data_IF_072023541666
#
_entry.id   IF_072023541666
#
_cell.length_a   1.000
_cell.length_b   1.000
_cell.length_c   1.000
_cell.angle_alpha   90.00
_cell.angle_beta   90.00
_cell.angle_gamma   90.00
#
_symmetry.space_group_name_H-M   'P 1'
#
loop_
_entity.id
_entity.type
_entity.pdbx_description
1 polymer ?
#
# COMPACT_ATOMS: atom_id res chain seq x y z
N UNK A 1 25.45 19.22 7.92
CA UNK A 1 24.55 19.16 6.53
C UNK A 1 25.18 18.54 5.55
N UNK A 2 24.00 17.82 4.87
CA UNK A 2 24.06 16.73 4.07
C UNK A 2 22.65 16.07 3.94
N UNK A 3 21.34 16.87 3.18
CA UNK A 3 21.72 16.63 1.40
C UNK A 3 20.53 15.34 1.75
N UNK A 4 19.26 15.60 1.35
CA UNK A 4 18.02 14.91 0.79
C UNK A 4 18.49 14.15 -0.49
N UNK A 5 18.22 13.03 -1.05
CA UNK A 5 18.28 12.44 -1.96
C UNK A 5 16.91 11.61 -2.65
N UNK A 6 16.46 12.36 -3.92
CA UNK A 6 14.92 12.32 -4.10
C UNK A 6 14.83 10.97 -4.84
N UNK A 7 13.58 9.77 -4.28
CA UNK A 7 13.36 8.56 -4.25
C UNK A 7 12.65 8.32 -5.97
N UNK A 8 13.17 9.07 -6.81
CA UNK A 8 12.70 8.71 -7.92
C UNK A 8 13.00 7.62 -8.50
N UNK A 9 12.03 6.61 -8.35
CA UNK A 9 12.24 4.62 -8.91
C UNK A 9 11.30 4.51 -9.35
N UNK A 10 10.65 5.07 -10.06
CA UNK A 10 10.13 4.54 -11.33
C UNK A 10 10.65 4.53 -12.48
N UNK A 11 11.15 2.79 -12.75
CA UNK A 11 10.85 1.95 -14.16
C UNK A 11 11.61 1.00 -14.39
N UNK A 12 11.33 -0.23 -14.13
CA UNK A 12 11.61 -1.26 -15.04
C UNK A 12 10.70 -2.47 -14.79
N UNK A 13 9.45 -2.82 -15.40
CA UNK A 13 8.41 -3.88 -15.73
C UNK A 13 7.37 -3.12 -16.15
N UNK A 14 7.33 -2.34 -17.05
CA UNK A 14 6.41 -1.58 -18.28
C UNK A 14 5.48 -2.73 -18.84
N UNK A 15 4.20 -2.92 -18.70
CA UNK A 15 3.34 -3.18 -19.66
C UNK A 15 2.54 -4.14 -19.38
N UNK A 16 2.57 -5.42 -19.16
CA UNK A 16 1.31 -6.01 -18.33
C UNK A 16 0.80 -6.45 -16.94
N UNK A 17 1.94 -5.66 -16.74
CA UNK A 17 1.75 -5.97 -14.44
C UNK A 17 0.90 -4.92 -13.90
N UNK A 18 0.32 -3.98 -14.75
CA UNK A 18 -0.32 -2.87 -13.67
C UNK A 18 -1.73 -3.11 -13.37
N UNK A 19 -2.30 -3.35 -14.47
CA UNK A 19 -3.79 -3.70 -14.88
C UNK A 19 -4.67 -4.28 -13.61
N UNK A 20 -3.81 -5.24 -12.26
CA UNK A 20 -4.04 -5.73 -11.48
C UNK A 20 -3.71 -4.27 -10.33
N UNK A 21 -3.12 -3.58 -10.19
CA UNK A 21 -3.25 -2.52 -9.43
C UNK A 21 -4.14 -1.38 -9.92
N UNK A 22 -5.11 -1.52 -10.58
CA UNK A 22 -6.24 -0.71 -11.14
C UNK A 22 -7.82 -0.82 -10.76
N UNK A 23 -7.54 -2.46 -10.17
CA UNK A 23 -8.93 -3.29 -10.11
C UNK A 23 -9.50 -2.17 -8.44
N UNK A 24 -10.85 -2.50 -8.43
CA UNK A 24 -11.36 -1.24 -7.77
C UNK A 24 -11.16 -1.79 -6.25
N UNK A 25 -11.14 -3.27 -6.13
CA UNK A 25 -10.80 -3.92 -4.62
C UNK A 25 -9.26 -3.19 -4.18
N UNK A 26 -7.97 -3.35 -4.59
CA UNK A 26 -7.11 -2.26 -4.53
C UNK A 26 -6.91 -1.09 -4.27
N UNK A 27 -7.90 -0.03 -5.05
CA UNK A 27 -8.57 1.33 -4.59
C UNK A 27 -8.79 1.60 -3.21
N UNK A 28 -10.29 0.85 -3.13
CA UNK A 28 -10.80 0.60 -1.94
C UNK A 28 -9.71 -0.06 -0.69
N UNK A 29 -9.07 -0.68 -0.93
CA UNK A 29 -8.05 -1.20 0.12
C UNK A 29 -6.89 0.35 0.35
N UNK A 30 -6.07 0.33 -0.84
CA UNK A 30 -5.69 1.46 -0.17
C UNK A 30 -6.34 2.69 0.88
N UNK A 31 -7.91 3.18 0.25
CA UNK A 31 -8.35 4.18 0.93
C UNK A 31 -8.51 3.76 2.18
N UNK A 32 -9.17 2.60 2.65
CA UNK A 32 -9.05 1.99 3.60
C UNK A 32 -7.45 1.93 4.68
N UNK A 33 -6.60 1.83 3.89
CA UNK A 33 -5.34 1.82 4.41
C UNK A 33 -4.73 3.05 5.49
N UNK A 34 -4.98 3.97 4.10
CA UNK A 34 -4.90 5.23 4.80
C UNK A 34 -5.71 5.93 6.25
N UNK A 35 -7.21 5.52 6.13
CA UNK A 35 -8.18 5.37 7.58
C UNK A 35 -7.77 4.90 8.54
N UNK A 36 -7.20 3.86 8.22
CA UNK A 36 -6.83 3.03 9.34
C UNK A 36 -5.32 3.26 9.73
N UNK A 37 -4.51 4.06 9.29
CA UNK A 37 -3.14 4.67 9.34
C UNK A 37 -3.55 5.67 10.16
N UNK A 38 -4.49 6.71 9.63
CA UNK A 38 -4.82 7.69 10.79
C UNK A 38 -5.68 7.39 11.69
N UNK A 39 -6.18 6.46 11.89
CA UNK A 39 -7.61 6.37 12.98
C UNK A 39 -6.52 5.84 14.77
N UNK A 40 -5.29 4.49 13.73
CA UNK A 40 -4.10 3.97 15.11
C UNK A 40 -3.34 5.60 15.52
N UNK A 41 -3.00 6.41 14.64
CA UNK A 41 -2.42 8.17 15.09
C UNK A 41 -3.39 8.70 16.32
N UNK A 42 -5.01 8.81 15.78
CA UNK A 42 -5.66 9.14 16.74
C UNK A 42 -6.21 9.00 18.03
N UNK A 43 -6.43 7.28 17.80
CA UNK A 43 -6.42 7.17 19.46
C UNK A 43 -4.97 6.71 19.60
N UNK A 44 -4.15 7.17 19.81
CA UNK A 44 -2.54 6.44 20.22
C UNK A 44 -2.21 5.48 20.31
N UNK A 45 -2.62 4.50 19.65
CA UNK A 45 -1.96 3.06 19.66
C UNK A 45 -0.49 2.80 18.77
N UNK A 46 -0.29 4.35 17.83
CA UNK A 46 1.15 4.43 17.24
C UNK A 46 1.25 5.51 17.73
N UNK A 47 2.49 5.42 18.60
CA UNK A 47 3.15 7.02 19.24
C UNK A 47 4.67 7.06 18.41
N UNK A 48 4.91 6.50 17.17
CA UNK A 48 6.02 6.60 16.42
C UNK A 48 6.08 6.06 15.25
N UNK A 49 7.43 6.43 14.57
CA UNK A 49 7.18 5.70 12.77
C UNK A 49 7.34 4.04 12.92
N UNK A 50 6.90 3.61 13.92
CA UNK A 50 6.90 2.24 14.82
C UNK A 50 5.81 0.91 14.06
N UNK A 51 5.21 0.52 12.92
CA UNK A 51 3.88 -0.08 12.65
C UNK A 51 3.87 -0.32 11.25
N UNK A 52 3.28 -1.13 10.82
CA UNK A 52 3.06 -1.56 9.22
C UNK A 52 1.69 -2.06 9.23
N UNK A 53 0.75 -1.97 8.37
CA UNK A 53 -0.38 -2.24 8.06
C UNK A 53 -0.16 -2.93 6.33
N UNK A 54 -0.76 -4.33 6.99
CA UNK A 54 -0.86 -5.20 5.24
C UNK A 54 -2.02 -5.53 5.58
N UNK A 55 -2.65 -5.62 4.09
CA UNK A 55 -4.14 -6.36 3.83
C UNK A 55 -3.75 -7.19 2.15
N UNK A 56 -4.33 -8.43 2.68
CA UNK A 56 -4.35 -9.14 1.20
C UNK A 56 -5.45 -8.78 0.58
N UNK A 57 -5.64 -7.99 -0.19
CA UNK A 57 -6.56 -8.00 -1.53
C UNK A 57 -7.36 -8.66 -1.97
N UNK A 58 -8.38 -8.95 -1.73
CA UNK A 58 -9.50 -10.07 -2.20
C UNK A 58 -10.15 -9.46 -3.54
N UNK A 59 -9.59 -9.29 -4.84
CA UNK A 59 -9.79 -9.55 -5.90
C UNK A 59 -10.73 -10.49 -6.25
N UNK A 60 -12.00 -10.89 -6.80
CA UNK A 60 -12.10 -12.22 -7.58
C UNK A 60 -11.83 -12.08 -8.80
N UNK A 61 -11.51 -10.99 -9.80
CA UNK A 61 -10.97 -11.12 -11.24
C UNK A 61 -8.99 -11.51 -10.67
N UNK A 62 -8.50 -11.95 -9.85
CA UNK A 62 -7.19 -11.92 -9.42
C UNK A 62 -7.17 -13.82 -8.75
N UNK A 63 -6.52 -14.48 -9.24
CA UNK A 63 -6.72 -15.79 -8.73
C UNK A 63 -5.80 -15.85 -7.76
N UNK A 64 -6.38 -17.15 -6.69
CA UNK A 64 -6.14 -16.72 -5.04
C UNK A 64 -4.58 -17.23 -5.00
N UNK A 65 -3.46 -17.78 -5.85
CA UNK A 65 -1.96 -17.75 -5.68
C UNK A 65 -1.55 -16.39 -6.37
N UNK A 66 -2.40 -15.33 -6.90
CA UNK A 66 -1.53 -14.10 -7.60
C UNK A 66 -2.40 -13.13 -6.68
N UNK A 67 -2.80 -13.35 -5.70
CA UNK A 67 -3.57 -12.21 -4.82
C UNK A 67 -2.63 -11.25 -3.81
N UNK A 68 -2.67 -10.04 -4.31
CA UNK A 68 -1.92 -9.11 -4.34
C UNK A 68 -2.16 -8.56 -2.55
N UNK A 69 -1.12 -8.44 -1.99
CA UNK A 69 -0.90 -7.76 -0.38
C UNK A 69 -0.05 -6.28 -0.67
N UNK A 70 -1.11 -5.22 -0.21
CA UNK A 70 -0.47 -3.97 -0.19
C UNK A 70 -0.11 -3.95 1.31
N UNK A 71 0.74 -2.79 1.27
CA UNK A 71 1.37 -2.63 2.70
C UNK A 71 1.23 -0.91 2.68
N UNK A 72 1.54 -0.58 3.97
CA UNK A 72 1.66 0.95 4.51
C UNK A 72 2.70 1.15 4.16
N UNK A 73 3.39 2.18 3.55
CA UNK A 73 5.04 2.32 3.59
C UNK A 73 4.96 3.13 4.81
N UNK A 74 6.41 2.79 5.62
CA UNK A 74 6.84 3.55 7.31
C UNK A 74 6.68 5.20 6.85
#
# INVERSE_FOLDING_TARGET
MAAAIPLNGVKLGTTSSQAYLEGKAVKETKALMAELCRHFYTLGWVSGTGGSISIKVHDDSIPKPQQLILMSPS
#
